data_IF_147289091899
#
_entry.id   IF_147289091899
#
_cell.length_a   1.000
_cell.length_b   1.000
_cell.length_c   1.000
_cell.angle_alpha   90.00
_cell.angle_beta   90.00
_cell.angle_gamma   90.00
#
_symmetry.space_group_name_H-M   'P 1'
#
loop_
_entity.id
_entity.type
_entity.pdbx_description
1 polymer ?
#
# COMPACT_ATOMS: atom_id res chain seq x y z
N UNK A 1 -7.01 0.71 5.70
CA UNK A 1 -6.97 -0.92 5.26
C UNK A 1 -5.12 -0.25 5.04
N UNK A 2 -4.13 -1.63 4.77
CA UNK A 2 -3.07 -1.47 4.80
C UNK A 2 -2.48 -2.11 3.02
N UNK A 3 -1.49 -2.39 2.66
CA UNK A 3 -1.53 -3.26 1.36
C UNK A 3 0.36 -2.78 1.18
N UNK A 4 0.88 -3.71 1.24
CA UNK A 4 2.86 -3.81 1.68
C UNK A 4 3.16 -4.66 1.12
N UNK A 5 4.56 -4.35 0.13
CA UNK A 5 4.92 -5.60 0.16
C UNK A 5 6.27 -6.24 1.02
N UNK A 6 6.18 -7.34 1.30
CA UNK A 6 7.66 -7.76 2.32
C UNK A 6 7.87 -8.51 2.00
N UNK A 7 8.83 -8.40 0.99
CA UNK A 7 9.98 -9.20 0.55
C UNK A 7 11.40 -9.42 0.90
N UNK A 8 11.36 -8.72 2.28
CA UNK A 8 12.27 -9.55 3.54
C UNK A 8 11.58 -10.99 3.86
N UNK A 9 10.63 -11.40 3.68
CA UNK A 9 10.64 -12.44 3.72
C UNK A 9 10.75 -13.78 3.05
N UNK A 10 10.97 -13.91 1.66
CA UNK A 10 11.05 -14.23 0.79
C UNK A 10 13.28 -14.01 0.38
N UNK A 11 13.56 -13.33 0.78
CA UNK A 11 14.73 -12.70 1.03
C UNK A 11 15.63 -13.26 2.53
N UNK A 12 14.86 -13.73 3.57
CA UNK A 12 15.16 -14.71 4.30
C UNK A 12 15.83 -13.46 5.46
N UNK A 13 15.16 -12.39 5.36
CA UNK A 13 16.12 -11.24 6.29
C UNK A 13 15.19 -11.32 7.83
N UNK A 14 13.67 -11.82 7.66
CA UNK A 14 12.96 -12.39 8.81
C UNK A 14 11.87 -13.20 8.23
N UNK A 15 11.34 -13.55 9.36
CA UNK A 15 10.32 -15.49 8.97
C UNK A 15 8.97 -14.20 8.86
N UNK A 16 7.97 -14.98 7.90
CA UNK A 16 6.36 -14.68 8.35
C UNK A 16 5.66 -14.02 9.48
N UNK A 17 5.98 -15.12 10.40
CA UNK A 17 5.73 -15.23 11.90
C UNK A 17 5.98 -13.83 12.78
N UNK A 18 7.03 -13.48 12.16
CA UNK A 18 8.09 -12.38 12.77
C UNK A 18 7.22 -11.08 12.21
N UNK A 19 6.61 -10.97 11.15
CA UNK A 19 5.86 -10.24 10.48
C UNK A 19 4.79 -10.18 10.70
N UNK A 20 3.95 -11.25 11.18
CA UNK A 20 2.70 -11.18 11.92
C UNK A 20 3.06 -10.60 13.32
N UNK A 21 3.53 -11.11 14.19
CA UNK A 21 3.55 -10.24 15.17
C UNK A 21 4.10 -9.11 14.95
N UNK A 22 4.73 -8.76 14.44
CA UNK A 22 4.84 -6.66 14.45
C UNK A 22 3.10 -6.26 13.79
N UNK A 23 3.18 -6.64 12.70
CA UNK A 23 1.54 -6.52 12.53
C UNK A 23 0.81 -6.57 13.50
N UNK A 24 0.26 -7.71 14.03
CA UNK A 24 -0.40 -7.37 15.54
C UNK A 24 -0.47 -6.41 16.24
N UNK A 25 1.20 -6.22 16.09
CA UNK A 25 1.13 -4.90 17.23
C UNK A 25 0.69 -3.61 16.94
N UNK A 26 0.92 -3.33 15.36
CA UNK A 26 0.83 -2.71 14.76
C UNK A 26 -0.83 -2.33 14.88
N UNK A 27 -1.70 -2.76 14.56
CA UNK A 27 -3.01 -2.81 14.80
C UNK A 27 -2.98 -2.48 16.06
N UNK A 28 -3.08 -3.54 17.32
CA UNK A 28 -3.45 -3.41 18.07
C UNK A 28 -2.77 -1.87 18.62
N UNK A 29 -1.36 -1.36 18.37
CA UNK A 29 -0.89 -0.20 18.40
C UNK A 29 -1.94 0.99 18.27
N UNK A 30 -2.65 1.25 16.91
CA UNK A 30 -3.56 1.89 16.13
C UNK A 30 -4.89 1.68 16.93
N UNK A 31 -5.54 0.39 17.02
CA UNK A 31 -6.59 0.53 17.85
C UNK A 31 -7.00 1.19 19.34
N UNK A 32 -5.58 0.99 19.70
CA UNK A 32 -5.59 1.96 21.37
C UNK A 32 -5.46 3.38 20.87
N UNK A 33 -5.21 3.44 20.25
CA UNK A 33 -5.61 5.40 19.42
C UNK A 33 -6.78 5.56 18.97
N UNK A 34 -7.82 4.69 18.43
CA UNK A 34 -8.79 4.69 18.35
C UNK A 34 -8.80 4.61 16.43
N UNK A 35 -7.80 4.15 16.12
CA UNK A 35 -7.58 4.03 14.44
C UNK A 35 -7.65 2.24 14.07
N UNK A 36 -9.18 1.77 13.70
CA UNK A 36 -9.41 0.59 13.45
C UNK A 36 -9.03 0.53 12.33
N UNK A 37 -8.10 -0.91 11.37
CA UNK A 37 -7.72 -0.82 10.21
C UNK A 37 -9.03 -2.28 9.44
N UNK A 38 -9.19 -1.82 8.32
CA UNK A 38 -10.17 -2.64 8.00
C UNK A 38 -10.01 -3.97 7.32
N UNK A 39 -8.90 -3.47 7.26
CA UNK A 39 -7.88 -4.57 6.75
C UNK A 39 -6.08 -4.32 6.43
N UNK A 40 -5.32 -5.75 6.70
CA UNK A 40 -3.77 -5.59 6.06
C UNK A 40 -3.51 -6.81 5.32
N UNK A 41 -3.36 -6.30 4.18
CA UNK A 41 -2.85 -6.92 3.35
C UNK A 41 -1.33 -7.20 3.06
N UNK A 42 -0.77 -8.11 2.77
CA UNK A 42 0.67 -7.97 2.34
C UNK A 42 1.30 -8.87 1.56
N UNK A 43 2.32 -8.84 1.10
CA UNK A 43 3.22 -9.85 -0.08
C UNK A 43 4.46 -10.01 0.06
N UNK A 44 4.76 -11.85 0.55
CA UNK A 44 5.85 -11.79 1.39
C UNK A 44 6.55 -12.65 -0.24
N UNK A 45 5.68 -12.70 -1.55
CA UNK A 45 6.94 -13.41 -2.56
C UNK A 45 7.98 -12.30 -3.05
N UNK A 46 8.83 -13.35 -3.57
CA UNK A 46 9.71 -11.97 -4.49
C UNK A 46 10.55 -13.36 -5.63
N UNK A 47 10.79 -13.36 -6.73
CA UNK A 47 11.10 -14.03 -7.70
C UNK A 47 12.37 -14.35 -7.69
N UNK A 48 13.04 -14.04 -7.10
CA UNK A 48 14.65 -14.34 -6.60
C UNK A 48 14.70 -14.32 -5.02
N UNK A 49 13.43 -14.83 -4.43
CA UNK A 49 13.59 -15.35 -2.91
C UNK A 49 14.55 -16.00 -2.80
N UNK A 50 15.59 -16.08 -1.39
CA UNK A 50 16.51 -17.22 -0.69
C UNK A 50 15.65 -18.00 -0.41
N UNK A 51 14.22 -17.83 0.20
CA UNK A 51 13.42 -18.86 1.28
C UNK A 51 12.95 -19.48 0.07
N UNK A 52 12.72 -20.46 -0.42
CA UNK A 52 11.87 -21.08 -1.07
C UNK A 52 10.57 -21.58 -1.36
N UNK A 53 9.45 -21.25 -0.44
CA UNK A 53 8.40 -21.09 -0.16
C UNK A 53 7.90 -19.99 -0.71
N UNK A 54 8.63 -18.70 -0.41
CA UNK A 54 8.31 -17.55 -1.20
C UNK A 54 9.31 -16.99 -2.28
N UNK A 55 9.64 -17.91 -3.07
CA UNK A 55 10.66 -17.68 -3.62
C UNK A 55 9.64 -17.53 -5.09
N UNK A 56 8.65 -17.11 -5.82
CA UNK A 56 7.50 -17.24 -6.68
C UNK A 56 7.37 -15.85 -7.62
N UNK A 57 6.83 -15.84 -8.81
CA UNK A 57 6.20 -14.66 -9.16
C UNK A 57 4.21 -14.83 -8.87
N UNK A 58 3.90 -13.94 -8.46
CA UNK A 58 2.85 -13.63 -7.67
C UNK A 58 1.63 -12.09 -8.30
N UNK A 59 0.03 -12.70 -8.00
CA UNK A 59 -0.59 -11.56 -8.97
C UNK A 59 -0.43 -10.30 -7.34
N UNK A 60 -0.14 -10.73 -5.88
CA UNK A 60 -0.60 -9.67 -4.70
C UNK A 60 1.04 -8.87 -4.63
N UNK A 61 2.34 -8.93 -5.58
CA UNK A 61 3.21 -8.07 -5.50
C UNK A 61 3.23 -7.33 -6.57
N UNK A 62 3.32 -6.04 -5.91
CA UNK A 62 3.04 -4.40 -6.62
C UNK A 62 4.48 -4.69 -7.46
N UNK A 63 4.22 -4.18 -8.90
CA UNK A 63 3.17 -3.29 -9.31
C UNK A 63 1.69 -3.98 -9.97
N UNK A 64 1.29 -5.14 -9.36
CA UNK A 64 0.94 -6.09 -9.72
C UNK A 64 -1.00 -5.73 -8.70
N UNK A 65 -2.01 -5.66 -9.10
CA UNK A 65 -2.85 -4.95 -8.03
C UNK A 65 -3.74 -6.56 -7.46
N UNK A 66 -3.12 -7.64 -7.22
CA UNK A 66 -3.68 -8.32 -6.31
C UNK A 66 -4.19 -7.75 -4.97
N UNK A 67 -3.52 -7.58 -4.31
CA UNK A 67 -3.79 -7.25 -2.92
C UNK A 67 -5.10 -6.50 -2.80
N UNK A 68 -4.95 -5.41 -3.73
CA UNK A 68 -6.18 -4.51 -4.00
C UNK A 68 -7.16 -4.87 -4.44
N UNK A 69 -7.26 -5.31 -5.05
CA UNK A 69 -8.24 -6.21 -5.54
C UNK A 69 -9.28 -7.07 -4.65
N UNK A 70 -8.20 -7.82 -3.44
CA UNK A 70 -8.73 -9.11 -3.14
C UNK A 70 -9.53 -7.80 -1.82
N UNK A 71 -8.87 -6.09 -1.67
CA UNK A 71 -9.60 -5.77 -0.12
C UNK A 71 -10.61 -5.20 -0.99
N UNK A 72 -11.10 -4.94 -2.59
CA UNK A 72 -12.16 -4.28 -2.70
C UNK A 72 -13.02 -5.40 -2.75
N UNK A 73 -13.01 -6.73 -3.45
CA UNK A 73 -13.95 -7.90 -3.12
C UNK A 73 -14.05 -8.26 -1.73
N UNK A 74 -13.25 -8.29 -0.89
CA UNK A 74 -13.66 -8.60 0.72
C UNK A 74 -14.08 -7.45 1.42
N UNK A 75 -13.84 -5.97 0.83
CA UNK A 75 -14.44 -5.25 1.86
C UNK A 75 -15.49 -4.20 1.33
N UNK A 76 -16.10 -4.47 -0.08
CA UNK A 76 -16.95 -4.21 -0.89
C UNK A 76 -16.90 -2.31 -1.29
N UNK A 77 -14.95 -2.32 -1.89
CA UNK A 77 -14.61 -1.16 -1.69
C UNK A 77 -14.70 -0.45 -3.41
N UNK A 78 -15.30 0.60 -3.54
CA UNK A 78 -15.55 1.97 -4.56
C UNK A 78 -14.10 2.16 -4.96
N UNK A 79 -13.31 1.11 -5.94
CA UNK A 79 -11.97 2.02 -6.05
C UNK A 79 -12.04 3.35 -6.83
N UNK A 80 -12.96 3.66 -7.15
CA UNK A 80 -13.18 5.13 -8.18
C UNK A 80 -13.24 6.16 -6.94
N UNK A 81 -13.56 6.13 -5.88
CA UNK A 81 -13.82 6.87 -4.83
C UNK A 81 -12.40 6.69 -3.71
N UNK A 82 -11.72 5.77 -3.87
CA UNK A 82 -10.70 5.36 -3.21
C UNK A 82 -9.24 6.40 -3.75
N UNK A 83 -8.31 6.46 -2.37
CA UNK A 83 -7.17 6.86 -2.75
C UNK A 83 -5.85 5.99 -2.05
N UNK A 84 -4.77 6.16 -3.02
CA UNK A 84 -3.57 5.41 -2.59
C UNK A 84 -2.48 6.30 -2.52
N UNK A 85 -2.13 5.64 -1.45
CA UNK A 85 -1.08 6.78 -0.63
C UNK A 85 0.53 5.69 -1.04
N UNK A 86 1.27 6.26 -1.13
CA UNK A 86 2.47 5.59 -0.77
C UNK A 86 3.71 6.22 -1.82
N UNK A 87 5.29 5.67 -1.58
CA UNK A 87 6.23 6.29 -1.65
C UNK A 87 7.09 6.09 -2.82
N UNK A 88 6.56 4.87 -3.52
CA UNK A 88 6.74 4.08 -5.24
C UNK A 88 6.10 4.51 -6.33
N UNK A 89 6.97 4.07 -6.94
CA UNK A 89 6.31 3.66 -8.30
C UNK A 89 5.26 2.60 -8.43
N UNK A 90 5.84 1.79 -7.74
CA UNK A 90 5.06 0.30 -7.64
C UNK A 90 3.84 0.20 -7.74
N UNK A 91 3.68 1.36 -6.22
CA UNK A 91 1.98 1.78 -5.75
C UNK A 91 1.27 2.45 -6.44
N UNK A 92 1.80 3.11 -7.30
CA UNK A 92 1.48 4.24 -8.57
C UNK A 92 0.45 3.19 -9.75
N UNK A 93 1.45 2.44 -9.96
CA UNK A 93 1.18 1.33 -10.99
C UNK A 93 0.37 0.63 -10.59
N UNK A 94 0.25 -0.10 -9.26
CA UNK A 94 -1.20 -1.03 -8.91
C UNK A 94 -2.15 -0.35 -8.56
N UNK A 95 -2.53 1.09 -8.01
CA UNK A 95 -3.52 1.77 -7.74
C UNK A 95 -4.10 1.50 -9.48
N UNK A 96 -3.71 2.41 -10.30
CA UNK A 96 -3.81 2.50 -11.45
C UNK A 96 -4.52 1.21 -12.21
N UNK A 97 -3.83 0.08 -11.86
CA UNK A 97 -4.40 -1.30 -12.32
C UNK A 97 -5.50 -2.08 -11.77
N UNK A 98 -6.16 -1.56 -10.36
CA UNK A 98 -6.90 -1.72 -9.72
C UNK A 98 -7.91 -0.91 -10.12
N UNK A 99 -7.78 0.20 -10.76
CA UNK A 99 -8.41 1.38 -10.70
C UNK A 99 -9.09 2.48 -9.76
N UNK A 100 -8.07 2.45 -9.02
CA UNK A 100 -8.11 3.53 -8.14
C UNK A 100 -8.17 4.76 -8.33
N UNK A 101 -9.11 5.74 -7.69
CA UNK A 101 -9.18 6.97 -8.39
C UNK A 101 -8.46 8.03 -8.07
N UNK A 102 -7.62 7.88 -6.72
CA UNK A 102 -6.70 9.32 -6.94
C UNK A 102 -5.34 8.37 -5.96
N UNK A 103 -3.91 8.55 -6.96
CA UNK A 103 -2.77 7.99 -6.18
C UNK A 103 -2.14 9.14 -5.69
N UNK A 104 -1.42 9.00 -4.91
CA UNK A 104 -0.97 10.09 -3.66
C UNK A 104 0.52 9.86 -3.08
N UNK A 105 1.24 10.76 -3.82
CA UNK A 105 2.93 9.90 -3.62
C UNK A 105 3.39 11.06 -2.16
N UNK A 106 3.80 10.69 -1.05
CA UNK A 106 4.41 11.21 0.08
C UNK A 106 6.17 10.95 -0.23
N UNK A 107 6.75 11.74 0.72
CA UNK A 107 7.87 12.69 0.66
C UNK A 107 8.66 11.97 1.85
N UNK A 108 7.95 11.21 2.81
CA UNK A 108 8.08 10.68 3.91
C UNK A 108 8.84 8.98 3.64
N UNK A 109 9.06 8.62 2.46
CA UNK A 109 9.54 7.32 2.33
C UNK A 109 10.81 7.51 1.60
N UNK A 110 10.94 6.57 0.39
CA UNK A 110 12.24 6.98 -0.62
C UNK A 110 12.28 7.79 -1.61
N UNK A 111 13.30 8.53 -1.71
CA UNK A 111 13.82 9.53 -2.85
C UNK A 111 12.55 9.57 -3.68
N UNK A 112 11.99 10.16 -3.97
CA UNK A 112 10.85 10.17 -5.29
C UNK A 112 11.31 10.39 -6.88
N UNK A 113 11.10 9.48 -7.79
CA UNK A 113 11.23 9.42 -9.07
C UNK A 113 11.04 10.50 -9.83
N UNK A 114 10.97 10.80 -11.14
CA UNK A 114 9.93 11.44 -12.04
C UNK A 114 9.22 10.41 -12.95
N UNK A 115 9.59 9.24 -12.74
CA UNK A 115 8.42 8.38 -13.19
C UNK A 115 7.50 8.15 -12.22
N UNK A 116 7.97 7.75 -10.88
CA UNK A 116 6.90 8.13 -9.95
C UNK A 116 5.80 9.31 -10.14
N UNK A 117 6.41 10.37 -9.96
CA UNK A 117 5.78 11.74 -10.07
C UNK A 117 4.74 11.69 -11.01
N UNK A 118 5.12 11.27 -12.00
CA UNK A 118 4.36 11.27 -13.81
C UNK A 118 3.02 10.06 -13.60
N UNK A 119 3.22 9.31 -12.64
CA UNK A 119 2.01 7.90 -12.34
C UNK A 119 1.35 8.70 -11.45
N UNK A 120 1.39 9.78 -10.28
CA UNK A 120 0.56 10.02 -8.77
C UNK A 120 0.01 11.28 -9.79
N UNK A 121 -1.00 11.66 -8.98
CA UNK A 121 -2.23 12.51 -9.31
C UNK A 121 -1.30 13.84 -8.33
N UNK A 122 -1.75 13.18 -7.03
CA UNK A 122 -0.93 14.52 -6.12
C UNK A 122 0.60 14.07 -5.66
N UNK A 123 1.51 14.84 -5.42
CA UNK A 123 2.28 14.97 -3.92
C UNK A 123 2.67 15.46 -2.94
N UNK A 124 2.65 14.88 -1.81
CA UNK A 124 2.35 15.58 -0.65
C UNK A 124 3.69 15.53 -0.11
N UNK A 125 3.91 16.02 1.17
CA UNK A 125 5.11 15.87 2.00
C UNK A 125 4.83 14.95 3.17
N UNK A 126 3.55 14.37 3.57
CA UNK A 126 3.16 13.19 4.29
C UNK A 126 1.77 12.51 4.55
N UNK A 127 1.61 11.61 4.97
CA UNK A 127 0.30 11.35 4.74
C UNK A 127 -1.04 11.64 5.64
N UNK A 128 0.16 12.82 6.42
CA UNK A 128 -1.05 13.82 7.29
C UNK A 128 -1.75 15.29 7.08
N UNK A 129 -0.90 15.22 5.50
CA UNK A 129 -1.78 16.41 4.61
C UNK A 129 -2.71 15.79 4.00
N UNK A 130 -3.06 14.34 3.78
CA UNK A 130 -4.32 14.09 3.25
C UNK A 130 -5.35 14.69 3.86
N UNK A 131 -5.38 14.79 4.85
CA UNK A 131 -7.01 14.76 5.06
C UNK A 131 -7.52 16.47 4.63
N UNK A 132 -6.27 17.03 5.11
CA UNK A 132 -6.52 18.68 4.35
C UNK A 132 -7.01 18.84 2.98
N UNK A 133 -6.07 17.81 2.03
CA UNK A 133 -6.05 18.13 0.76
C UNK A 133 -7.54 17.29 -0.22
N UNK A 134 -8.18 16.43 0.47
CA UNK A 134 -9.44 15.69 0.26
C UNK A 134 -10.37 16.76 0.47
N UNK A 135 -10.00 17.47 1.69
CA UNK A 135 -11.29 18.52 2.19
C UNK A 135 -11.30 20.03 1.18
N UNK A 136 -10.13 19.85 0.74
CA UNK A 136 -10.28 21.46 -0.26
C UNK A 136 -11.00 20.64 -1.43
N UNK A 137 -10.86 19.56 -2.68
CA UNK A 137 -11.37 19.02 -3.41
C UNK A 137 -12.47 19.24 -3.09
N UNK A 138 -13.31 19.06 -2.17
CA UNK A 138 -14.92 18.72 -1.82
C UNK A 138 -15.53 20.00 -1.54
N UNK A 139 -14.80 21.20 -1.47
CA UNK A 139 -15.62 21.97 -1.06
C UNK A 139 -16.05 22.73 -2.86
N UNK A 140 -17.55 22.96 -2.94
CA UNK A 140 -17.67 23.31 -4.34
C UNK A 140 -17.45 25.00 -4.18
N UNK A 141 -17.35 25.71 -5.14
CA UNK A 141 -16.93 26.92 -5.62
C UNK A 141 -18.23 27.43 -5.10
#
# INVERSE_FOLDING_TARGET
MVVTNQSGIARGKFTEAQFETLTEWMDWSLADRDVDLDGIYYCPHHPQGSVEEFRQVCDCRKPHPGMLLSARDYLHIDMAASYMVADKLEDMQAAAAANVGTKVLVRTGKPITPEAENAADWVLNSLADLPQAIKKQQKPA
#
